data_IF_241532072066
#
_entry.id   IF_241532072066
#
_cell.length_a   1.000
_cell.length_b   1.000
_cell.length_c   1.000
_cell.angle_alpha   90.00
_cell.angle_beta   90.00
_cell.angle_gamma   90.00
#
_symmetry.space_group_name_H-M   'P 1'
#
loop_
_entity.id
_entity.type
_entity.pdbx_description
1 polymer ?
#
# COMPACT_ATOMS: atom_id res chain seq x y z
N UNK A 1 -2.44 -5.38 -23.86
CA UNK A 1 -3.08 -4.63 -23.59
C UNK A 1 -2.17 -3.42 -22.67
N UNK A 2 -2.20 -2.15 -23.63
CA UNK A 2 -0.87 -1.07 -23.14
C UNK A 2 -1.95 -0.08 -22.61
N UNK A 3 -2.57 -0.17 -21.75
CA UNK A 3 -3.30 0.90 -21.05
C UNK A 3 -3.11 0.88 -19.69
N UNK A 4 -2.22 1.97 -18.65
CA UNK A 4 -1.62 2.23 -17.61
C UNK A 4 -3.59 1.99 -17.17
N UNK A 5 -3.32 1.54 -15.85
CA UNK A 5 -4.77 1.50 -15.05
C UNK A 5 -3.98 1.72 -13.97
N UNK A 6 -5.48 3.08 -13.77
CA UNK A 6 -5.09 3.54 -11.69
C UNK A 6 -6.18 2.80 -11.11
N UNK A 7 -5.18 1.95 -9.92
CA UNK A 7 -6.78 1.87 -8.83
C UNK A 7 -6.44 2.34 -7.50
N UNK A 8 -7.23 2.85 -6.67
CA UNK A 8 -7.49 3.45 -5.57
C UNK A 8 -8.51 2.75 -4.39
N UNK A 9 -8.11 2.43 -3.42
CA UNK A 9 -8.90 2.16 -2.53
C UNK A 9 -8.65 2.26 -0.78
N UNK A 10 -9.55 2.50 -0.26
CA UNK A 10 -9.50 2.61 1.33
C UNK A 10 -9.25 1.42 1.49
N UNK A 11 -9.02 1.49 2.99
CA UNK A 11 -8.95 -0.10 3.59
C UNK A 11 -9.15 0.37 5.40
N UNK A 12 -9.91 -0.36 6.18
CA UNK A 12 -9.50 -0.18 7.84
C UNK A 12 -8.62 -1.32 8.19
N UNK A 13 -7.27 -0.73 8.74
CA UNK A 13 -6.56 -1.66 9.41
C UNK A 13 -6.88 -2.82 10.57
N UNK A 14 -7.24 -3.92 10.69
CA UNK A 14 -6.48 -4.50 11.47
C UNK A 14 -5.84 -4.98 12.45
N UNK A 15 -4.70 -3.92 12.61
CA UNK A 15 -4.02 -4.00 13.45
C UNK A 15 -4.18 -3.56 15.09
N UNK A 16 -3.68 -3.70 15.59
CA UNK A 16 -3.73 -2.98 17.21
C UNK A 16 -2.45 -2.36 16.96
N UNK A 17 -3.27 -0.68 17.81
CA UNK A 17 -1.83 0.48 17.49
C UNK A 17 -0.28 0.49 17.93
N UNK A 18 -0.33 -0.38 18.83
CA UNK A 18 1.04 -0.80 18.75
C UNK A 18 1.80 -1.32 17.91
N UNK A 19 0.77 -1.89 16.87
CA UNK A 19 1.61 -2.69 16.09
C UNK A 19 1.39 -2.17 14.30
N UNK A 20 1.09 -1.37 14.19
CA UNK A 20 0.26 -0.32 12.65
C UNK A 20 1.59 0.36 12.15
N UNK A 21 2.86 0.45 12.95
CA UNK A 21 4.11 1.30 12.96
C UNK A 21 4.91 -0.13 11.84
N UNK A 22 4.86 -1.13 12.56
CA UNK A 22 6.06 -2.70 12.34
C UNK A 22 4.82 -2.98 11.05
N UNK A 23 3.96 -3.13 10.84
CA UNK A 23 2.57 -3.75 9.57
C UNK A 23 3.09 -2.49 8.73
N UNK A 24 2.93 -1.55 8.58
CA UNK A 24 3.29 -0.09 8.00
C UNK A 24 4.62 -0.32 6.89
N UNK A 25 5.61 -0.72 8.08
CA UNK A 25 7.15 -0.85 7.51
C UNK A 25 6.84 -2.49 6.24
N UNK A 26 6.79 -3.23 7.39
CA UNK A 26 6.29 -4.53 6.27
C UNK A 26 5.76 -4.34 4.83
N UNK A 27 4.57 -3.74 4.89
CA UNK A 27 3.95 -3.69 3.78
C UNK A 27 4.77 -3.06 2.75
N UNK A 28 5.70 -2.00 3.19
CA UNK A 28 6.00 -1.30 2.17
C UNK A 28 7.38 -1.67 1.83
N UNK A 29 8.23 -2.76 3.06
CA UNK A 29 9.18 -3.61 1.95
C UNK A 29 8.40 -4.36 1.34
N UNK A 30 7.57 -5.50 0.98
CA UNK A 30 7.05 -6.34 0.38
C UNK A 30 6.61 -5.56 -0.84
N UNK A 31 5.84 -4.36 -1.08
CA UNK A 31 5.37 -3.64 -1.62
C UNK A 31 6.67 -3.18 -3.37
N UNK A 32 7.52 -2.53 -2.31
CA UNK A 32 8.77 -2.10 -3.12
C UNK A 32 9.15 -3.34 -4.03
N UNK A 33 9.47 -4.53 -3.09
CA UNK A 33 10.00 -5.84 -3.86
C UNK A 33 9.11 -5.50 -4.91
N UNK A 34 8.17 -6.32 -4.74
CA UNK A 34 7.07 -6.46 -5.74
C UNK A 34 6.65 -6.10 -7.02
N UNK A 35 5.97 -4.89 -6.78
CA UNK A 35 6.20 -3.34 -7.48
C UNK A 35 7.19 -3.39 -8.50
N UNK A 36 8.36 -3.04 -7.97
CA UNK A 36 9.94 -2.77 -9.05
C UNK A 36 9.72 -4.00 -9.97
N UNK A 37 9.22 -5.50 -9.64
CA UNK A 37 9.36 -6.20 -10.02
C UNK A 37 8.10 -6.98 -11.61
N UNK A 38 6.74 -6.12 -11.17
CA UNK A 38 5.91 -5.90 -12.13
C UNK A 38 5.89 -4.92 -12.87
N UNK A 39 6.59 -3.75 -12.83
CA UNK A 39 6.51 -2.12 -13.20
C UNK A 39 5.34 -1.85 -12.36
N UNK A 40 4.76 -1.76 -11.49
CA UNK A 40 3.79 -1.41 -10.80
C UNK A 40 4.50 0.13 -9.90
N UNK A 41 3.42 1.12 -9.81
CA UNK A 41 4.19 2.13 -8.89
C UNK A 41 2.85 2.75 -8.23
N UNK A 42 2.84 3.62 -7.00
CA UNK A 42 2.23 3.90 -6.13
C UNK A 42 2.38 4.63 -5.33
N UNK A 43 1.40 4.56 -4.17
CA UNK A 43 1.66 5.48 -2.87
C UNK A 43 0.71 4.91 -2.29
N UNK A 44 1.29 4.92 -0.65
CA UNK A 44 0.49 4.13 0.45
C UNK A 44 0.34 5.29 1.35
N UNK A 45 -0.73 5.38 2.14
CA UNK A 45 -0.73 6.44 3.09
C UNK A 45 -1.53 5.87 4.36
N UNK A 46 -1.18 6.16 5.52
CA UNK A 46 -2.24 5.46 6.81
C UNK A 46 -2.31 7.11 7.71
N UNK A 47 -3.68 6.99 8.02
CA UNK A 47 -3.98 8.03 9.02
C UNK A 47 -5.48 7.51 10.03
N UNK A 48 -5.14 7.46 11.24
CA UNK A 48 -6.25 7.06 11.99
C UNK A 48 -6.62 5.73 11.84
N UNK A 49 -5.79 4.89 11.83
CA UNK A 49 -6.52 3.74 11.36
C UNK A 49 -6.85 3.32 9.94
N UNK A 50 -6.90 3.87 9.31
CA UNK A 50 -7.36 3.89 7.61
C UNK A 50 -6.04 4.02 6.53
N UNK A 51 -6.24 3.31 5.63
CA UNK A 51 -4.97 3.40 4.37
C UNK A 51 -5.70 3.85 3.48
N UNK A 52 -5.40 4.32 2.47
CA UNK A 52 -5.58 4.80 1.05
C UNK A 52 -4.15 4.75 0.57
N UNK A 53 -4.56 3.54 -0.80
CA UNK A 53 -3.46 3.17 -1.45
C UNK A 53 -4.11 3.55 -3.24
N UNK A 54 -3.31 4.08 -3.71
CA UNK A 54 -3.26 4.79 -5.36
C UNK A 54 -2.25 3.27 -6.06
N UNK A 55 -2.38 2.49 -6.50
CA UNK A 55 -1.44 1.35 -7.96
C UNK A 55 -1.85 1.99 -9.02
N UNK A 56 -0.36 2.00 -9.91
CA UNK A 56 -0.51 2.41 -11.36
C UNK A 56 0.75 1.81 -12.30
#
# INVERSE_FOLDING_TARGET
MTDLIRLTYASKTTASPNNVQRDVIDILHQSIQFNAKHSISGVLFYNNNYFFQCLE
#
